data_IF_799954558809
#
_entry.id   IF_799954558809
#
_cell.length_a   1.000
_cell.length_b   1.000
_cell.length_c   1.000
_cell.angle_alpha   90.00
_cell.angle_beta   90.00
_cell.angle_gamma   90.00
#
_symmetry.space_group_name_H-M   'P 1'
#
loop_
_entity.id
_entity.type
_entity.pdbx_description
1 polymer ?
#
# COMPACT_ATOMS: atom_id res chain seq x y z
N UNK A 1 0.09 -13.04 6.74
CA UNK A 1 1.51 -12.37 6.41
C UNK A 1 1.63 -12.78 5.12
N UNK A 2 2.52 -11.63 4.16
CA UNK A 2 3.00 -11.68 2.92
C UNK A 2 4.32 -11.81 2.93
N UNK A 3 5.28 -12.58 1.95
CA UNK A 3 6.45 -12.85 2.16
C UNK A 3 7.17 -12.55 0.78
N UNK A 4 8.18 -11.68 0.99
CA UNK A 4 8.78 -11.37 -0.64
C UNK A 4 8.90 -10.43 -0.85
N UNK A 5 9.95 -9.68 -1.68
CA UNK A 5 10.24 -8.75 -2.80
C UNK A 5 10.21 -9.03 -4.25
N UNK A 6 10.28 -8.37 -5.06
CA UNK A 6 9.93 -8.65 -6.45
C UNK A 6 10.78 -7.55 -7.04
N UNK A 7 11.63 -7.38 -7.99
CA UNK A 7 11.29 -6.56 -9.07
C UNK A 7 11.42 -6.94 -9.94
N UNK A 8 11.38 -6.06 -11.16
CA UNK A 8 10.70 -6.12 -12.19
C UNK A 8 9.34 -6.45 -12.32
N UNK A 9 8.43 -6.14 -11.46
CA UNK A 9 7.17 -6.11 -11.03
C UNK A 9 5.97 -5.65 -11.80
N UNK A 10 6.77 -4.07 -12.41
CA UNK A 10 5.83 -3.64 -13.35
C UNK A 10 4.10 -3.07 -13.21
N UNK A 11 4.39 -2.59 -11.53
CA UNK A 11 3.16 -2.23 -11.40
C UNK A 11 2.60 -0.86 -12.25
N UNK A 12 1.48 -0.66 -12.46
CA UNK A 12 1.13 1.08 -13.44
C UNK A 12 -0.13 1.16 -12.73
N UNK A 13 0.77 2.70 -11.78
CA UNK A 13 -0.03 3.16 -11.04
C UNK A 13 -0.59 3.84 -11.89
N UNK A 14 -2.24 3.68 -11.08
CA UNK A 14 -3.23 4.85 -12.11
C UNK A 14 -3.24 6.26 -12.03
N UNK A 15 -4.09 6.81 -12.68
CA UNK A 15 -4.14 8.17 -12.86
C UNK A 15 -4.36 9.21 -11.72
N UNK A 16 -5.88 8.51 -11.12
CA UNK A 16 -6.43 9.05 -10.17
C UNK A 16 -5.85 9.26 -8.80
N UNK A 17 -5.77 10.43 -8.07
CA UNK A 17 -5.17 10.68 -7.04
C UNK A 17 -5.18 9.93 -5.72
N UNK A 18 -6.98 9.65 -6.16
CA UNK A 18 -7.60 9.04 -4.79
C UNK A 18 -8.93 8.00 -5.39
N UNK A 19 -8.64 6.97 -3.90
CA UNK A 19 -9.86 6.38 -3.75
C UNK A 19 -10.86 5.95 -2.94
N UNK A 20 -11.49 5.69 -2.88
CA UNK A 20 -12.87 5.65 -1.75
C UNK A 20 -12.73 3.93 -1.59
N UNK A 21 -12.28 3.77 -0.61
CA UNK A 21 -12.30 2.82 0.16
C UNK A 21 -13.33 2.20 1.10
N UNK A 22 -14.30 1.23 1.12
CA UNK A 22 -15.61 1.16 1.45
C UNK A 22 -15.59 -0.10 3.03
N UNK A 23 -16.36 0.23 3.34
CA UNK A 23 -15.60 -0.97 5.00
C UNK A 23 -15.96 -2.37 4.73
N UNK A 24 -15.55 -3.05 4.49
CA UNK A 24 -15.37 -4.45 4.20
C UNK A 24 -14.65 -5.09 3.37
N UNK A 25 -14.41 -4.06 2.91
CA UNK A 25 -13.52 -4.46 0.88
C UNK A 25 -12.23 -4.81 1.89
N UNK A 26 -11.37 -5.78 1.21
CA UNK A 26 -10.07 -6.31 1.12
C UNK A 26 -9.31 -5.80 0.57
N UNK A 27 -7.79 -5.24 0.52
CA UNK A 27 -7.07 -4.89 -0.24
C UNK A 27 -5.80 -5.18 0.57
N UNK A 28 -4.32 -4.79 -0.61
CA UNK A 28 -3.57 -5.23 -0.69
C UNK A 28 -2.30 -3.83 -0.46
N UNK A 29 -1.38 -4.24 0.63
CA UNK A 29 -0.42 -2.75 1.16
C UNK A 29 0.82 -3.58 0.59
N UNK A 30 1.31 -2.73 -0.82
CA UNK A 30 2.31 -2.96 -1.43
C UNK A 30 3.82 -1.86 -0.91
N UNK A 31 5.02 -1.42 -0.19
CA UNK A 31 6.02 -0.77 -0.10
C UNK A 31 6.98 -0.61 -1.33
N UNK A 32 7.29 0.59 -1.60
CA UNK A 32 8.23 0.73 -2.54
C UNK A 32 9.48 1.63 -1.90
N UNK A 33 10.90 1.42 -2.39
CA UNK A 33 11.80 2.78 -2.12
C UNK A 33 11.63 3.69 -3.52
N UNK A 34 11.05 3.76 -4.91
CA UNK A 34 11.39 4.47 -5.86
C UNK A 34 11.04 5.63 -5.58
N UNK A 35 12.50 6.84 -6.30
CA UNK A 35 11.57 8.11 -5.20
C UNK A 35 10.87 8.97 -6.39
N UNK A 36 10.72 8.39 -8.10
CA UNK A 36 9.93 9.04 -8.47
C UNK A 36 8.41 8.20 -8.92
N UNK A 37 7.91 7.26 -7.85
CA UNK A 37 6.58 6.58 -7.81
C UNK A 37 5.88 7.18 -7.50
N UNK A 38 4.50 7.69 -7.87
CA UNK A 38 3.55 8.01 -8.27
C UNK A 38 2.20 8.00 -9.04
N UNK A 39 1.22 8.73 -8.98
CA UNK A 39 0.22 8.72 -9.96
C UNK A 39 0.86 8.45 -11.53
N UNK A 40 -0.06 7.43 -12.87
CA UNK A 40 0.24 7.36 -13.61
C UNK A 40 2.08 6.62 -14.29
N UNK A 41 2.65 5.92 -13.15
CA UNK A 41 4.34 5.93 -13.26
C UNK A 41 4.21 4.00 -13.17
N UNK A 42 5.01 3.81 -13.78
CA UNK A 42 5.51 2.49 -13.45
C UNK A 42 6.09 1.99 -12.50
N UNK A 43 5.82 1.28 -10.95
CA UNK A 43 6.94 0.96 -10.07
C UNK A 43 7.21 -0.65 -10.18
N UNK A 44 8.56 -0.97 -10.40
CA UNK A 44 8.98 -2.12 -10.82
C UNK A 44 9.80 -3.02 -9.57
N UNK A 45 10.05 -2.39 -8.42
CA UNK A 45 10.67 -2.44 -7.24
C UNK A 45 9.83 -2.48 -6.05
N UNK A 46 9.11 -3.88 -5.91
CA UNK A 46 7.93 -3.73 -4.72
C UNK A 46 8.78 -5.02 -3.21
N UNK A 47 8.10 -4.30 -2.33
CA UNK A 47 7.96 -5.45 -1.03
C UNK A 47 5.99 -5.52 -0.42
N UNK A 48 6.34 -6.88 -0.02
CA UNK A 48 4.58 -7.18 0.33
C UNK A 48 4.69 -6.59 1.46
N UNK A 49 3.78 -5.96 1.83
CA UNK A 49 3.36 -5.63 3.37
C UNK A 49 1.98 -6.60 3.79
N UNK A 50 1.02 -6.62 3.34
CA UNK A 50 -0.26 -7.10 3.99
C UNK A 50 -1.58 -6.81 3.06
N UNK A 51 -2.02 -8.04 3.10
CA UNK A 51 -3.62 -7.55 2.79
C UNK A 51 -4.36 -6.89 4.49
N UNK A 52 -5.26 -6.45 3.65
CA UNK A 52 -5.93 -5.32 5.07
C UNK A 52 -7.36 -5.67 4.67
N UNK A 53 -8.47 -5.65 5.82
CA UNK A 53 -9.86 -4.95 5.76
C UNK A 53 -9.88 -3.49 6.24
N UNK A 54 -10.69 -3.15 5.68
CA UNK A 54 -10.90 -1.42 5.70
C UNK A 54 -12.58 -1.64 6.59
N UNK A 55 -12.10 -1.33 7.84
CA UNK A 55 -12.86 -1.24 8.64
C UNK A 55 -13.65 -0.49 9.31
N UNK A 56 -12.59 1.05 8.66
CA UNK A 56 -13.77 1.97 8.90
C UNK A 56 -13.65 2.72 7.05
N UNK A 57 -14.75 2.73 6.24
CA UNK A 57 -14.56 3.43 4.69
C UNK A 57 -14.52 4.97 4.83
N UNK A 58 -13.54 4.90 3.81
CA UNK A 58 -12.84 6.92 3.86
C UNK A 58 -12.60 6.95 2.30
N UNK A 59 -11.54 8.03 2.42
CA UNK A 59 -11.17 8.36 0.97
C UNK A 59 -9.53 8.79 1.13
N UNK A 60 -8.99 7.62 0.58
CA UNK A 60 -7.60 7.86 0.49
C UNK A 60 -6.58 8.33 -0.49
N UNK A 61 -6.34 9.09 -0.12
CA UNK A 61 -5.26 10.23 -1.55
C UNK A 61 -3.44 10.52 -1.22
N UNK A 62 -2.96 10.16 -2.47
CA UNK A 62 -1.47 9.82 -2.65
C UNK A 62 -1.00 11.43 -1.79
N UNK A 63 -0.24 11.25 -1.15
CA UNK A 63 0.12 11.82 0.07
C UNK A 63 0.26 11.81 1.23
N UNK A 64 -0.87 10.66 1.63
CA UNK A 64 -1.56 10.46 3.23
C UNK A 64 -0.43 9.66 3.74
N UNK A 65 -0.49 9.71 5.41
CA UNK A 65 0.36 8.76 5.55
C UNK A 65 -0.06 7.75 6.00
N UNK A 66 0.87 6.69 6.02
CA UNK A 66 0.04 5.01 6.29
C UNK A 66 0.97 4.93 7.91
N UNK A 67 0.70 4.45 8.56
CA UNK A 67 1.48 3.92 9.80
C UNK A 67 0.96 2.70 10.18
N UNK A 68 1.88 1.73 11.02
CA UNK A 68 1.46 0.24 11.64
C UNK A 68 2.82 0.13 12.70
N UNK A 69 2.11 0.40 14.18
CA UNK A 69 3.23 0.35 15.29
C UNK A 69 3.86 1.83 14.80
N UNK A 70 5.38 1.20 14.60
CA UNK A 70 6.19 2.83 14.99
C UNK A 70 6.53 3.01 13.39
N UNK A 71 6.03 1.98 12.39
CA UNK A 71 6.59 2.23 10.47
C UNK A 71 5.32 3.79 10.40
N UNK A 72 6.02 4.11 9.52
CA UNK A 72 5.42 5.34 8.48
C UNK A 72 6.40 5.26 7.10
N UNK A 73 4.87 5.22 6.25
CA UNK A 73 4.89 5.40 4.78
C UNK A 73 4.17 6.88 4.09
N UNK A 74 4.29 6.89 3.27
CA UNK A 74 3.71 7.67 2.31
C UNK A 74 2.64 6.89 0.77
N UNK A 75 1.08 7.15 1.11
CA UNK A 75 0.77 6.56 -0.22
C UNK A 75 1.36 7.57 -1.41
N UNK A 76 1.43 6.80 -2.12
CA UNK A 76 2.33 7.26 -3.55
C UNK A 76 1.37 6.78 -5.17
N UNK A 77 0.46 6.02 -4.86
CA UNK A 77 -0.58 5.28 -5.63
C UNK A 77 -1.67 3.93 -5.81
N UNK A 78 -2.02 4.14 -6.67
CA UNK A 78 -3.13 2.69 -6.42
C UNK A 78 -2.62 1.95 -7.57
N UNK A 79 -2.74 0.67 -7.96
CA UNK A 79 -2.69 -0.25 -9.04
C UNK A 79 -3.73 -0.96 -9.15
N UNK A 80 -4.32 -1.46 -10.16
CA UNK A 80 -5.18 -2.46 -10.70
C UNK A 80 -5.11 -4.07 -11.35
N UNK A 81 -3.63 -4.63 -11.40
CA UNK A 81 -3.35 -5.35 -11.51
C UNK A 81 -4.25 -6.29 -10.82
N UNK A 82 -4.79 -7.04 -10.09
CA UNK A 82 -5.55 -7.44 -9.34
C UNK A 82 -6.74 -7.26 -9.22
N UNK A 83 -7.74 -6.09 -9.79
CA UNK A 83 -9.00 -5.42 -10.60
C UNK A 83 -10.30 -6.35 -10.68
N UNK A 84 -10.96 -6.87 -10.50
CA UNK A 84 -12.03 -6.33 -9.02
C UNK A 84 -11.63 -7.08 -8.04
N UNK A 85 -10.41 -7.99 -7.87
CA UNK A 85 -10.38 -8.29 -6.42
C UNK A 85 -10.38 -7.87 -5.08
N UNK A 86 -9.30 -6.94 -5.55
CA UNK A 86 -8.36 -6.34 -4.68
C UNK A 86 -7.93 -5.17 -5.57
N UNK A 87 -7.71 -3.91 -4.79
CA UNK A 87 -6.72 -2.89 -5.36
C UNK A 87 -5.50 -3.18 -4.27
N UNK A 88 -4.45 -2.28 -5.44
CA UNK A 88 -2.53 -2.83 -4.76
C UNK A 88 -3.16 -0.95 -3.83
N UNK A 89 -2.68 -0.72 -2.81
CA UNK A 89 -2.03 0.37 -2.38
C UNK A 89 -0.82 0.31 -2.06
N UNK A 90 0.37 1.31 -2.96
CA UNK A 90 1.30 1.61 -3.09
C UNK A 90 1.80 2.74 -2.31
N UNK A 91 2.71 2.37 -0.96
CA UNK A 91 3.05 3.23 -0.55
C UNK A 91 4.56 3.11 -0.25
N UNK A 92 5.29 4.42 -0.14
CA UNK A 92 6.80 4.73 -0.17
C UNK A 92 7.27 4.55 1.30
N UNK A 93 8.41 3.70 1.25
CA UNK A 93 9.02 3.87 2.73
C UNK A 93 10.95 3.93 2.66
N UNK A 94 11.80 3.65 3.86
CA UNK A 94 12.94 3.53 3.48
C UNK A 94 13.64 2.22 2.77
N UNK A 95 12.42 1.23 3.00
CA UNK A 95 12.94 -0.08 3.01
C UNK A 95 12.06 -0.52 2.20
N UNK A 96 12.58 -1.99 1.55
CA UNK A 96 11.06 -2.67 0.60
C UNK A 96 10.77 -4.24 1.54
N UNK A 97 11.50 -4.28 3.07
CA UNK A 97 10.90 -5.15 3.91
C UNK A 97 9.52 -5.63 3.70
N UNK A 98 9.33 -6.81 3.52
CA UNK A 98 8.06 -7.71 3.52
C UNK A 98 7.26 -7.44 5.14
N UNK A 99 6.19 -7.60 5.02
CA UNK A 99 5.34 -7.74 6.30
C UNK A 99 5.73 -8.63 7.39
N UNK A 100 6.04 -9.91 6.98
CA UNK A 100 7.10 -11.17 7.78
C UNK A 100 8.16 -10.44 8.00
N UNK A 101 9.44 -10.00 7.35
CA UNK A 101 10.47 -9.22 7.73
C UNK A 101 10.06 -8.04 8.67
N UNK A 102 8.96 -7.60 8.83
CA UNK A 102 8.65 -6.42 9.89
C UNK A 102 7.87 -7.08 11.18
N UNK A 103 7.67 -8.16 11.07
CA UNK A 103 6.87 -9.04 12.20
C UNK A 103 5.02 -8.98 11.75
N UNK A 104 4.43 -8.32 11.47
CA UNK A 104 3.77 -7.77 11.10
C UNK A 104 2.57 -9.18 11.10
N UNK A 105 0.97 -9.05 11.87
CA UNK A 105 0.28 -9.89 12.02
C UNK A 105 -0.89 -9.77 11.52
N UNK A 106 -1.54 -10.73 11.41
CA UNK A 106 -3.40 -10.85 10.88
C UNK A 106 -3.73 -10.52 12.19
N UNK A 107 -4.77 -9.02 11.96
CA UNK A 107 -5.18 -8.87 13.17
C UNK A 107 -4.89 -7.36 13.35
N UNK A 108 -3.69 -7.16 13.56
CA UNK A 108 -2.94 -5.70 13.67
C UNK A 108 -3.82 -4.89 12.63
N UNK A 109 -3.25 -3.23 13.14
CA UNK A 109 -3.78 -2.17 13.00
C UNK A 109 -3.30 -1.29 11.82
N UNK A 110 -3.70 -0.63 11.03
CA UNK A 110 -3.17 -0.05 10.16
C UNK A 110 -4.08 1.30 10.13
N UNK A 111 -3.58 2.09 10.00
CA UNK A 111 -4.21 3.68 9.90
C UNK A 111 -3.72 4.41 8.61
N UNK A 112 -4.54 5.40 7.67
CA UNK A 112 -4.34 5.66 6.56
C UNK A 112 -5.03 7.09 6.47
N UNK A 113 -4.39 7.80 6.58
CA UNK A 113 -4.95 9.75 6.29
C UNK A 113 -5.24 10.60 7.63
N UNK A 114 -4.83 9.30 8.66
CA UNK A 114 -4.73 9.60 10.17
C UNK A 114 -3.28 10.73 10.25
N UNK A 115 -3.39 11.78 10.49
CA UNK A 115 -2.24 12.35 11.40
C UNK A 115 -2.34 11.90 12.94
N UNK A 116 -1.38 11.04 13.81
CA UNK A 116 -1.20 10.37 15.14
C UNK A 116 -2.38 11.24 16.04
#
# INVERSE_FOLDING_TARGET
>A
MLRGQLDGRGLELIQPLSRALRQGEIHELVVTTEGEAGPGRRVDSVGYLAFFEVQSGGLAVTGDPVSWGEHFWTLVGFDLTHAPNHLNLVVRGPSRLSGEELGMRVGDRLVIGGIP
#
